data_IF_634811302826
#
_entry.id   IF_634811302826
#
_cell.length_a   1.000
_cell.length_b   1.000
_cell.length_c   1.000
_cell.angle_alpha   90.00
_cell.angle_beta   90.00
_cell.angle_gamma   90.00
#
_symmetry.space_group_name_H-M   'P 1'
#
loop_
_entity.id
_entity.type
_entity.pdbx_description
1 polymer ?
#
# COMPACT_ATOMS: atom_id res chain seq x y z
N UNK A 1 -13.76 10.29 7.24
CA UNK A 1 -15.64 9.67 7.80
C UNK A 1 -16.29 10.12 6.94
N UNK A 2 -16.56 11.63 6.89
CA UNK A 2 -17.90 12.00 5.25
C UNK A 2 -17.54 11.48 4.09
N UNK A 3 -16.14 11.52 4.20
CA UNK A 3 -16.26 11.17 2.28
C UNK A 3 -16.34 9.71 2.29
N UNK A 4 -16.27 8.62 2.95
CA UNK A 4 -16.53 6.94 2.54
C UNK A 4 -17.69 6.93 2.62
N UNK A 5 -18.65 7.65 3.10
CA UNK A 5 -19.94 7.87 4.00
C UNK A 5 -20.88 7.73 2.15
N UNK A 6 -20.37 9.34 1.95
CA UNK A 6 -20.75 9.75 0.57
C UNK A 6 -20.60 8.67 -0.77
N UNK A 7 -19.32 8.70 -0.75
CA UNK A 7 -18.97 7.58 -1.90
C UNK A 7 -19.48 6.32 -1.62
N UNK A 8 -20.03 5.59 -0.47
CA UNK A 8 -20.60 4.34 -0.33
C UNK A 8 -22.35 4.90 -0.72
N UNK A 9 -22.64 5.07 -0.55
CA UNK A 9 -24.22 6.19 -0.91
C UNK A 9 -24.76 6.50 -1.90
N UNK A 10 -23.77 7.35 -2.89
CA UNK A 10 -23.42 7.15 -4.30
C UNK A 10 -23.79 6.07 -4.62
N UNK A 11 -22.84 5.04 -4.46
CA UNK A 11 -22.53 3.68 -5.39
C UNK A 11 -23.40 3.01 -5.01
N UNK A 12 -24.26 2.67 -3.86
CA UNK A 12 -25.65 1.97 -3.52
C UNK A 12 -26.41 2.94 -4.22
N UNK A 13 -26.91 4.13 -4.41
CA UNK A 13 -28.18 4.64 -5.38
C UNK A 13 -27.29 4.29 -6.41
N UNK A 14 -26.34 4.14 -7.08
CA UNK A 14 -26.24 4.17 -8.53
C UNK A 14 -26.62 1.88 -8.73
N UNK A 15 -26.58 1.07 -7.95
CA UNK A 15 -26.24 0.02 -7.84
C UNK A 15 -27.98 -0.45 -7.49
N UNK A 16 -28.33 0.17 -6.77
CA UNK A 16 -30.09 0.22 -7.03
C UNK A 16 -30.81 0.76 -8.48
N UNK A 17 -30.61 1.81 -8.85
CA UNK A 17 -30.67 2.33 -10.32
C UNK A 17 -30.48 1.18 -11.17
N UNK A 18 -29.20 0.62 -11.18
CA UNK A 18 -28.83 -0.73 -11.97
C UNK A 18 -29.87 -1.80 -11.81
N UNK A 19 -30.10 -2.16 -10.48
CA UNK A 19 -31.09 -3.46 -9.77
C UNK A 19 -32.46 -2.59 -10.97
N UNK A 20 -33.07 -1.72 -10.39
CA UNK A 20 -33.91 -1.86 -11.25
C UNK A 20 -33.88 -1.94 -13.18
N UNK A 21 -33.38 -1.49 -13.68
CA UNK A 21 -32.66 -1.86 -14.75
C UNK A 21 -33.23 -2.77 -15.08
N UNK A 22 -32.66 -4.00 -14.64
CA UNK A 22 -32.52 -4.87 -14.41
C UNK A 22 -34.00 -5.74 -14.80
N UNK A 23 -34.03 -6.64 -16.08
CA UNK A 23 -35.69 -6.87 -16.12
C UNK A 23 -36.46 -8.25 -15.50
N UNK A 24 -35.67 -8.39 -14.58
CA UNK A 24 -35.94 -10.27 -13.57
C UNK A 24 -36.07 -9.23 -12.11
N UNK A 25 -34.80 -8.29 -12.10
CA UNK A 25 -34.73 -6.92 -10.61
C UNK A 25 -35.55 -6.32 -10.41
N UNK A 26 -36.27 -5.71 -11.46
CA UNK A 26 -36.83 -4.38 -11.63
C UNK A 26 -38.35 -4.93 -11.88
N UNK A 27 -38.38 -5.69 -12.38
CA UNK A 27 -39.55 -6.84 -11.75
C UNK A 27 -40.40 -6.93 -10.20
N UNK A 28 -39.09 -7.48 -10.06
CA UNK A 28 -39.08 -7.82 -8.58
C UNK A 28 -39.84 -6.82 -7.57
N UNK A 29 -38.53 -5.55 -7.73
CA UNK A 29 -38.54 -4.88 -6.62
C UNK A 29 -39.42 -4.08 -6.77
N UNK A 30 -40.04 -3.49 -7.73
CA UNK A 30 -41.22 -2.59 -8.29
C UNK A 30 -42.65 -3.27 -8.01
N UNK A 31 -42.82 -5.06 -8.26
CA UNK A 31 -43.72 -5.01 -8.21
C UNK A 31 -44.78 -5.02 -9.54
N UNK A 32 -44.32 -4.46 -10.63
CA UNK A 32 -44.87 -4.44 -11.81
C UNK A 32 -43.86 -4.31 -12.64
N UNK A 33 -44.23 -4.64 -14.21
CA UNK A 33 -43.04 -4.29 -15.28
C UNK A 33 -42.57 -3.34 -15.51
N UNK A 34 -41.37 -2.95 -15.42
CA UNK A 34 -41.10 -1.33 -15.54
C UNK A 34 -41.16 -0.56 -17.08
N UNK A 35 -41.69 0.03 -17.96
CA UNK A 35 -41.69 0.69 -18.91
C UNK A 35 -40.02 0.90 -19.48
N UNK A 36 -39.95 0.42 -20.89
CA UNK A 36 -38.66 0.30 -21.29
C UNK A 36 -38.21 1.89 -21.20
N UNK A 37 -38.71 2.95 -21.48
CA UNK A 37 -38.13 4.19 -20.97
C UNK A 37 -37.32 4.52 -20.10
N UNK A 38 -38.33 3.95 -18.81
CA UNK A 38 -37.75 4.12 -17.55
C UNK A 38 -36.34 3.39 -17.26
N UNK A 39 -36.22 2.00 -17.53
CA UNK A 39 -35.52 1.15 -17.16
C UNK A 39 -34.16 1.88 -18.26
N UNK A 40 -34.13 2.29 -19.42
CA UNK A 40 -33.12 2.84 -19.94
C UNK A 40 -32.61 4.51 -19.20
N UNK A 41 -33.35 4.75 -18.42
CA UNK A 41 -33.03 6.07 -17.64
C UNK A 41 -32.39 6.01 -16.66
N UNK A 42 -33.14 4.64 -15.88
CA UNK A 42 -32.46 3.95 -14.59
C UNK A 42 -30.82 3.29 -14.85
N UNK A 43 -30.81 2.66 -16.30
CA UNK A 43 -29.89 2.42 -16.31
C UNK A 43 -28.39 3.50 -16.71
N UNK A 44 -28.78 4.61 -17.68
CA UNK A 44 -27.94 5.47 -17.79
C UNK A 44 -27.72 6.24 -16.31
N UNK A 45 -28.53 6.43 -15.42
CA UNK A 45 -28.37 7.37 -14.22
C UNK A 45 -27.72 6.80 -13.00
N UNK A 46 -27.75 5.16 -13.19
CA UNK A 46 -26.83 4.03 -12.36
C UNK A 46 -25.52 4.34 -12.75
N UNK A 47 -24.84 4.41 -13.94
CA UNK A 47 -23.78 4.31 -14.56
C UNK A 47 -23.22 6.09 -14.04
N UNK A 48 -24.25 6.74 -14.24
CA UNK A 48 -23.62 8.26 -14.35
C UNK A 48 -23.64 8.39 -12.92
N UNK A 49 -24.11 7.81 -11.87
CA UNK A 49 -23.59 7.77 -10.13
C UNK A 49 -22.61 6.93 -10.10
N UNK A 50 -22.30 5.79 -10.58
CA UNK A 50 -21.27 4.82 -10.31
C UNK A 50 -19.83 5.99 -10.79
N UNK A 51 -19.97 6.65 -12.00
CA UNK A 51 -18.87 7.39 -12.76
C UNK A 51 -18.80 8.41 -11.44
N UNK A 52 -20.06 9.10 -10.91
CA UNK A 52 -19.81 10.36 -10.29
C UNK A 52 -18.89 9.80 -8.84
N UNK A 53 -18.60 8.50 -8.43
CA UNK A 53 -18.38 7.97 -7.09
C UNK A 53 -16.95 7.75 -7.53
N UNK A 54 -16.69 7.35 -8.51
CA UNK A 54 -15.00 7.19 -9.09
C UNK A 54 -14.65 9.04 -9.15
N UNK A 55 -15.25 10.00 -9.33
CA UNK A 55 -14.51 11.35 -9.57
C UNK A 55 -14.34 11.58 -7.78
N UNK A 56 -15.36 11.27 -6.95
CA UNK A 56 -15.52 12.07 -5.66
C UNK A 56 -14.22 11.03 -4.99
N UNK A 57 -13.95 9.77 -5.43
CA UNK A 57 -12.31 8.93 -4.85
C UNK A 57 -11.62 9.45 -5.03
N UNK A 58 -11.46 9.83 -6.91
CA UNK A 58 -10.02 10.67 -7.54
C UNK A 58 -9.96 11.81 -6.56
N UNK A 59 -10.91 12.95 -6.49
CA UNK A 59 -10.50 14.50 -5.93
C UNK A 59 -9.89 13.92 -4.16
N UNK A 60 -10.61 13.15 -3.68
CA UNK A 60 -10.36 12.93 -2.56
C UNK A 60 -8.83 12.16 -1.84
N UNK A 61 -8.54 11.18 -2.74
CA UNK A 61 -7.74 10.25 -2.56
C UNK A 61 -6.38 9.98 -3.42
N UNK A 62 -6.93 11.42 -4.25
CA UNK A 62 -5.70 10.78 -5.60
C UNK A 62 -5.61 9.39 -6.68
N UNK A 63 -5.23 9.94 -7.72
CA UNK A 63 -5.57 9.05 -8.67
C UNK A 63 -5.18 7.35 -8.51
N UNK A 64 -4.27 7.07 -7.97
CA UNK A 64 -3.56 5.79 -7.50
C UNK A 64 -4.53 5.01 -6.64
N UNK A 65 -4.69 6.18 -5.04
CA UNK A 65 -5.27 5.31 -4.18
C UNK A 65 -6.68 5.52 -4.60
N UNK A 66 -7.41 6.59 -5.07
CA UNK A 66 -9.23 6.63 -5.46
C UNK A 66 -9.10 5.62 -6.20
N UNK A 67 -8.61 5.07 -7.25
CA UNK A 67 -9.18 3.78 -8.16
C UNK A 67 -9.28 2.62 -7.32
N UNK A 68 -8.61 2.49 -6.43
CA UNK A 68 -8.53 1.49 -5.54
C UNK A 68 -9.76 1.36 -4.27
N UNK A 69 -9.85 2.88 -4.04
CA UNK A 69 -10.96 2.66 -3.25
C UNK A 69 -12.31 2.54 -3.67
N UNK A 70 -12.64 2.97 -4.99
CA UNK A 70 -13.57 2.97 -5.61
C UNK A 70 -13.85 1.80 -5.82
N UNK A 71 -12.83 0.74 -6.63
CA UNK A 71 -13.26 -0.44 -6.65
C UNK A 71 -13.73 -1.81 -5.29
N UNK A 72 -13.04 -1.27 -4.17
CA UNK A 72 -13.14 -1.74 -3.48
C UNK A 72 -14.71 -1.71 -2.55
N UNK A 73 -15.16 -0.13 -2.62
CA UNK A 73 -16.65 0.12 -2.07
C UNK A 73 -17.92 -0.67 -3.16
N UNK A 74 -17.56 -0.24 -4.28
CA UNK A 74 -18.15 -1.17 -5.49
C UNK A 74 -18.09 -2.92 -4.37
N UNK A 75 -17.12 -3.03 -4.48
CA UNK A 75 -17.63 -4.78 -4.00
C UNK A 75 -18.30 -4.76 -2.89
N UNK A 76 -17.93 -4.00 -1.62
CA UNK A 76 -18.69 -4.08 -0.44
C UNK A 76 -20.17 -3.88 -0.96
N UNK A 77 -20.36 -2.88 -1.61
CA UNK A 77 -21.97 -2.57 -1.89
C UNK A 77 -22.52 -3.65 -2.90
N UNK A 78 -21.80 -3.75 -3.87
CA UNK A 78 -22.47 -5.26 -4.46
C UNK A 78 -22.95 -6.55 -3.97
N UNK A 79 -21.91 -7.05 -2.64
CA UNK A 79 -21.80 -7.94 -1.77
C UNK A 79 -23.01 -7.46 -1.60
N UNK A 80 -23.47 -6.76 -0.36
CA UNK A 80 -24.40 -6.50 0.42
C UNK A 80 -25.57 -6.35 -0.30
N UNK A 81 -26.10 -5.75 -1.52
CA UNK A 81 -26.81 -5.70 -2.16
C UNK A 81 -27.59 -7.21 -2.90
N UNK A 82 -26.62 -8.14 -3.35
CA UNK A 82 -26.84 -9.60 -3.38
C UNK A 82 -26.86 -10.76 -2.56
N UNK A 83 -26.34 -10.47 -1.18
CA UNK A 83 -27.36 -10.95 0.20
C UNK A 83 -28.60 -10.37 0.88
N UNK A 84 -28.47 -9.13 0.22
CA UNK A 84 -29.71 -8.42 0.94
C UNK A 84 -31.04 -8.81 -0.21
N UNK A 85 -30.98 -8.11 -1.31
CA UNK A 85 -32.23 -8.63 -2.35
C UNK A 85 -32.76 -10.01 -2.36
N UNK A 86 -32.73 -10.87 -2.25
CA UNK A 86 -33.20 -12.50 -2.15
C UNK A 86 -34.10 -12.25 -0.75
N UNK A 87 -33.42 -12.16 0.51
CA UNK A 87 -34.16 -11.94 1.37
C UNK A 87 -35.27 -11.07 1.86
N UNK A 88 -35.42 -10.17 0.88
CA UNK A 88 -36.06 -8.87 0.84
C UNK A 88 -37.52 -9.46 -0.39
N UNK A 89 -36.88 -9.57 -1.63
CA UNK A 89 -37.63 -10.23 -2.84
C UNK A 89 -38.77 -11.70 -2.31
N UNK A 90 -37.89 -12.45 -1.77
CA UNK A 90 -38.63 -13.69 -1.64
C UNK A 90 -40.11 -13.53 -0.97
N UNK A 91 -41.29 -13.99 -2.09
CA UNK A 91 -42.25 -14.29 -1.49
C UNK A 91 -42.42 -15.55 -1.03
N UNK A 92 -43.18 -15.99 0.26
CA UNK A 92 -42.83 -17.02 0.53
C UNK A 92 -43.95 -18.22 -0.56
N UNK A 93 -42.57 -18.88 -1.02
CA UNK A 93 -43.07 -19.96 -2.04
C UNK A 93 -44.47 -20.86 -1.80
N UNK A 94 -44.86 -20.76 -2.45
CA UNK A 94 -45.86 -22.43 -2.52
C UNK A 94 -44.80 -23.65 -2.65
N UNK A 95 -44.91 -24.57 -1.21
CA UNK A 95 -44.10 -25.66 -1.32
C UNK A 95 -44.45 -26.07 -2.66
N UNK A 96 -43.27 -26.00 -3.93
CA UNK A 96 -43.18 -26.94 -4.71
C UNK A 96 -42.51 -28.41 -3.83
N UNK A 97 -42.68 -29.52 -4.68
CA UNK A 97 -42.11 -30.56 -3.70
C UNK A 97 -40.65 -30.63 -4.78
N UNK A 98 -39.66 -29.92 -3.78
CA UNK A 98 -38.30 -29.45 -4.22
C UNK A 98 -37.89 -31.16 -3.47
N UNK A 99 -37.29 -31.59 -4.31
CA UNK A 99 -36.21 -32.51 -3.85
C UNK A 99 -34.94 -32.15 -3.44
N UNK A 100 -35.14 -31.92 -1.80
CA UNK A 100 -34.30 -30.92 -0.87
C UNK A 100 -32.99 -31.46 -1.28
N UNK A 101 -32.01 -30.70 -1.95
CA UNK A 101 -30.82 -30.52 -1.76
C UNK A 101 -30.15 -30.90 -0.26
N UNK A 102 -29.66 -31.97 0.48
CA UNK A 102 -29.75 -32.28 1.53
C UNK A 102 -29.38 -30.90 2.20
N UNK A 103 -29.79 -30.34 3.16
CA UNK A 103 -29.26 -29.21 3.53
C UNK A 103 -27.46 -29.34 3.94
N UNK A 104 -26.62 -28.01 4.01
CA UNK A 104 -25.42 -28.29 4.05
C UNK A 104 -25.43 -28.71 5.66
N UNK A 105 -24.60 -29.43 6.02
CA UNK A 105 -24.37 -30.37 7.18
C UNK A 105 -23.93 -29.30 8.01
N UNK A 106 -24.25 -29.04 9.71
CA UNK A 106 -23.60 -28.62 10.60
C UNK A 106 -22.37 -28.59 10.37
N UNK A 107 -21.34 -29.34 9.83
CA UNK A 107 -20.30 -29.63 9.82
C UNK A 107 -19.84 -28.74 8.49
N UNK A 108 -20.14 -28.42 7.30
CA UNK A 108 -20.04 -27.63 5.91
C UNK A 108 -20.43 -26.38 6.85
N UNK A 109 -21.07 -25.83 7.49
CA UNK A 109 -21.45 -24.52 7.58
C UNK A 109 -20.33 -24.26 8.74
N UNK A 110 -19.78 -25.17 10.05
CA UNK A 110 -18.88 -24.59 10.31
C UNK A 110 -17.47 -24.44 9.46
N UNK A 111 -17.19 -25.29 8.52
CA UNK A 111 -15.77 -24.95 7.97
C UNK A 111 -16.37 -24.19 6.94
N UNK A 112 -16.73 -23.52 6.36
CA UNK A 112 -17.36 -22.37 5.49
C UNK A 112 -16.75 -21.17 6.89
N UNK A 113 -17.62 -21.38 7.80
CA UNK A 113 -17.09 -20.22 8.38
C UNK A 113 -15.72 -19.70 9.38
N UNK A 114 -15.13 -20.78 9.43
CA UNK A 114 -14.14 -21.52 9.90
C UNK A 114 -12.80 -20.48 8.97
N UNK A 115 -13.27 -20.80 7.20
CA UNK A 115 -12.64 -20.43 6.45
C UNK A 115 -12.59 -19.08 5.87
N UNK A 116 -13.93 -18.38 6.32
CA UNK A 116 -14.40 -17.35 5.91
C UNK A 116 -13.34 -16.36 6.86
N UNK A 117 -13.22 -16.67 8.37
CA UNK A 117 -12.81 -16.15 9.46
C UNK A 117 -11.02 -16.65 9.33
N UNK A 118 -10.54 -17.60 8.75
CA UNK A 118 -9.04 -17.70 8.75
C UNK A 118 -8.51 -16.70 7.83
N UNK A 119 -9.33 -16.17 7.00
CA UNK A 119 -8.31 -15.24 5.90
C UNK A 119 -7.94 -13.78 6.55
N UNK A 120 -9.05 -13.05 7.32
CA UNK A 120 -8.67 -12.12 7.98
C UNK A 120 -7.91 -12.03 9.10
N UNK A 121 -7.66 -13.31 9.81
CA UNK A 121 -6.88 -13.59 10.70
C UNK A 121 -5.71 -14.08 10.70
N UNK A 122 -5.14 -14.79 9.26
CA UNK A 122 -4.08 -14.99 8.45
C UNK A 122 -3.18 -13.41 8.30
N UNK A 123 -4.49 -12.68 7.64
CA UNK A 123 -4.12 -11.18 6.84
C UNK A 123 -4.03 -10.41 8.60
N UNK A 124 -4.37 -10.65 9.34
CA UNK A 124 -4.32 -9.64 10.81
C UNK A 124 -2.88 -10.20 11.36
N UNK A 125 -2.66 -11.26 11.42
CA UNK A 125 -1.24 -12.10 11.63
C UNK A 125 -0.13 -11.65 10.92
N UNK A 126 -0.10 -11.96 9.07
CA UNK A 126 0.42 -10.81 8.57
C UNK A 126 1.12 -9.33 8.76
N UNK A 127 -0.29 -8.83 8.99
CA UNK A 127 -0.07 -7.28 9.25
C UNK A 127 0.71 -6.97 10.54
N UNK A 128 0.32 -8.13 11.42
CA UNK A 128 0.90 -7.58 12.85
C UNK A 128 2.67 -7.38 12.87
N UNK A 129 3.04 -8.81 11.98
CA UNK A 129 4.34 -9.01 11.75
C UNK A 129 4.80 -8.41 10.71
N UNK A 130 4.21 -7.55 10.14
CA UNK A 130 4.83 -6.84 8.89
C UNK A 130 5.85 -5.50 9.37
N UNK A 131 7.35 -5.70 8.60
CA UNK A 131 8.30 -4.90 9.58
C UNK A 131 8.50 -3.52 9.53
N UNK A 132 8.47 -2.99 10.33
CA UNK A 132 8.48 -1.66 10.90
C UNK A 132 9.57 -1.29 9.48
N UNK A 133 9.37 0.50 9.19
CA UNK A 133 10.20 0.81 8.23
C UNK A 133 11.26 1.01 8.86
N UNK A 134 12.83 1.06 7.82
CA UNK A 134 13.76 1.03 8.95
C UNK A 134 14.26 2.05 9.26
N UNK A 135 13.88 2.97 8.60
CA UNK A 135 13.95 4.25 9.08
C UNK A 135 13.34 5.05 10.69
N UNK A 136 12.05 4.05 10.74
CA UNK A 136 11.66 4.24 12.19
C UNK A 136 12.11 3.21 13.01
N UNK A 137 12.95 2.51 12.91
CA UNK A 137 13.32 1.83 13.90
C UNK A 137 13.85 2.58 14.61
N UNK A 138 14.77 2.00 15.95
CA UNK A 138 15.67 2.19 17.23
C UNK A 138 16.91 2.36 17.05
N UNK A 139 17.42 2.02 15.79
CA UNK A 139 18.80 1.08 15.12
C UNK A 139 18.81 2.67 14.53
N UNK A 140 18.15 3.23 13.93
CA UNK A 140 18.21 4.67 12.36
C UNK A 140 18.99 5.41 13.42
N UNK A 141 19.94 5.75 12.64
CA UNK A 141 20.80 7.36 12.69
C UNK A 141 19.74 7.90 12.57
N UNK A 142 19.63 9.30 13.30
CA UNK A 142 18.56 10.79 13.60
C UNK A 142 19.63 11.64 13.81
N UNK A 143 19.86 12.51 12.76
CA UNK A 143 20.34 14.09 12.71
C UNK A 143 20.05 15.07 12.12
N UNK A 144 21.64 16.34 11.47
CA UNK A 144 21.14 17.02 10.56
C UNK A 144 22.28 17.14 9.65
N UNK A 145 22.01 17.63 8.54
CA UNK A 145 23.48 17.61 6.91
C UNK A 145 22.62 18.98 6.77
N UNK A 146 23.30 20.20 6.59
CA UNK A 146 22.93 21.40 6.12
C UNK A 146 21.99 21.65 6.71
N UNK A 147 20.98 22.34 6.53
CA UNK A 147 19.79 22.89 7.12
C UNK A 147 18.49 21.86 7.36
N UNK A 148 18.78 20.67 6.60
CA UNK A 148 18.17 19.32 6.51
C UNK A 148 17.90 17.90 7.72
N UNK A 149 16.72 18.32 8.36
CA UNK A 149 16.77 16.36 9.32
C UNK A 149 16.44 15.45 8.55
N UNK A 150 17.44 14.37 9.02
CA UNK A 150 17.19 13.24 8.46
C UNK A 150 17.25 12.15 9.36
N UNK A 151 17.02 10.77 8.70
CA UNK A 151 16.71 9.61 9.26
C UNK A 151 17.31 8.23 8.54
N UNK A 152 18.37 7.68 9.25
CA UNK A 152 19.16 6.69 7.76
C UNK A 152 19.44 5.41 8.61
N UNK A 153 18.85 4.31 8.02
CA UNK A 153 19.13 3.45 8.45
C UNK A 153 19.72 2.14 7.14
N UNK A 154 20.14 0.76 7.45
CA UNK A 154 19.88 -0.52 6.58
C UNK A 154 18.74 -1.07 6.89
N UNK A 155 18.70 -1.10 4.92
CA UNK A 155 17.36 -1.75 4.84
C UNK A 155 16.65 -2.97 5.56
N UNK A 156 18.04 -3.64 6.19
CA UNK A 156 17.73 -5.42 6.82
C UNK A 156 18.43 -5.40 8.02
N UNK A 157 18.43 -5.98 8.35
CA UNK A 157 19.70 -6.26 10.00
C UNK A 157 20.39 -7.50 9.48
N UNK A 158 20.47 -7.77 8.40
CA UNK A 158 20.83 -9.06 7.88
C UNK A 158 22.45 -9.11 7.19
N UNK A 159 23.00 -10.15 7.23
CA UNK A 159 24.18 -9.53 5.86
C UNK A 159 24.38 -9.42 4.91
N UNK A 160 25.48 -8.80 4.65
CA UNK A 160 25.31 -7.76 3.56
C UNK A 160 25.12 -9.05 2.19
N UNK A 161 24.34 -8.93 1.32
CA UNK A 161 23.99 -10.10 0.04
C UNK A 161 25.48 -10.04 -0.71
N UNK A 162 25.51 -11.06 -1.33
CA UNK A 162 26.80 -11.75 -2.12
C UNK A 162 26.42 -11.51 -3.15
N UNK A 163 26.26 -10.71 -4.37
CA UNK A 163 26.17 -11.14 -5.41
C UNK A 163 27.41 -11.78 -6.60
N UNK A 164 27.31 -12.40 -7.44
CA UNK A 164 27.72 -13.49 -7.88
C UNK A 164 29.11 -13.95 -6.70
N UNK A 165 28.88 -13.91 -5.72
CA UNK A 165 29.67 -14.84 -4.29
C UNK A 165 30.84 -13.98 -4.23
N UNK A 166 31.37 -12.68 -5.05
CA UNK A 166 32.48 -12.08 -4.89
C UNK A 166 32.38 -10.58 -4.48
N UNK A 167 31.32 -9.85 -4.23
CA UNK A 167 30.77 -8.41 -4.31
C UNK A 167 29.65 -8.71 -2.97
N UNK A 168 29.93 -7.76 -1.54
CA UNK A 168 29.04 -7.64 -0.23
C UNK A 168 28.68 -6.32 -0.91
N UNK A 169 27.46 -6.60 -1.10
CA UNK A 169 26.47 -5.53 -1.13
C UNK A 169 25.05 -4.70 0.06
N UNK A 170 25.31 -3.66 0.35
CA UNK A 170 24.28 -3.53 1.40
C UNK A 170 23.11 -2.41 1.13
N UNK A 171 22.02 -2.78 1.50
CA UNK A 171 20.53 -1.64 0.75
C UNK A 171 20.59 -0.61 2.17
N UNK A 172 20.39 0.59 2.29
CA UNK A 172 20.43 1.90 3.05
C UNK A 172 18.82 2.31 2.70
N UNK A 173 18.58 2.98 3.74
CA UNK A 173 16.99 3.85 3.51
C UNK A 173 17.18 4.97 4.17
N UNK A 174 16.85 6.13 3.52
CA UNK A 174 17.04 7.45 3.84
C UNK A 174 15.58 8.31 3.83
N UNK A 175 15.39 8.84 4.66
CA UNK A 175 14.38 9.82 5.02
C UNK A 175 14.67 11.23 5.37
N UNK A 176 14.25 12.58 4.21
CA UNK A 176 14.54 13.70 5.00
C UNK A 176 13.20 14.19 5.85
N UNK A 177 13.40 15.03 6.07
CA UNK A 177 11.86 16.18 6.63
C UNK A 177 10.98 16.44 5.90
N UNK A 178 9.62 16.29 5.42
CA UNK A 178 8.76 16.25 4.74
C UNK A 178 9.02 17.67 3.88
N UNK A 179 8.98 19.00 4.43
CA UNK A 179 9.19 20.11 4.12
C UNK A 179 10.35 20.68 3.27
N UNK A 180 11.83 19.43 3.59
CA UNK A 180 13.01 19.57 3.14
C UNK A 180 13.12 19.21 1.95
N UNK A 181 12.85 17.88 1.45
CA UNK A 181 12.73 17.52 0.28
C UNK A 181 12.56 18.07 -1.17
N UNK A 182 11.54 19.26 -0.77
CA UNK A 182 11.62 20.34 -1.53
C UNK A 182 12.75 21.08 -2.11
N UNK A 183 13.70 20.89 -1.07
CA UNK A 183 14.55 22.26 -1.28
C UNK A 183 16.37 21.28 -1.74
N UNK A 184 16.07 19.45 -1.91
CA UNK A 184 17.31 18.44 -1.99
C UNK A 184 17.16 18.27 -3.53
N UNK A 185 18.36 18.63 -4.08
CA UNK A 185 18.38 17.67 -5.63
C UNK A 185 18.40 16.66 -5.53
N UNK A 186 19.82 15.75 -4.46
CA UNK A 186 19.88 14.66 -4.60
C UNK A 186 20.85 14.10 -3.28
N UNK A 187 20.83 13.05 -2.85
CA UNK A 187 21.69 12.41 -1.99
C UNK A 187 22.38 11.37 -2.47
N UNK A 188 23.71 11.12 -1.72
CA UNK A 188 24.85 10.25 -2.37
C UNK A 188 25.09 9.41 -1.27
N UNK A 189 25.23 8.19 -1.18
CA UNK A 189 25.93 6.97 -0.05
C UNK A 189 26.85 6.64 -0.83
N UNK A 190 28.24 6.91 0.05
CA UNK A 190 29.47 6.27 -0.16
C UNK A 190 30.56 5.41 0.67
N UNK A 191 31.41 4.68 0.36
CA UNK A 191 32.25 4.22 1.53
C UNK A 191 33.27 5.16 1.73
N UNK A 192 33.69 5.44 2.15
CA UNK A 192 34.99 6.34 2.54
C UNK A 192 34.37 7.89 2.16
N UNK A 193 35.32 8.89 2.45
CA UNK A 193 35.07 10.04 1.80
C UNK A 193 35.12 10.49 0.75
N UNK A 194 33.98 10.91 0.06
CA UNK A 194 34.32 11.22 -1.30
C UNK A 194 35.14 12.71 -1.81
N UNK A 195 36.06 12.70 -2.63
CA UNK A 195 36.54 14.02 -2.52
C UNK A 195 36.01 14.98 -3.58
N UNK A 196 34.74 14.43 -4.08
CA UNK A 196 34.26 15.72 -5.25
C UNK A 196 33.04 15.26 -5.44
N UNK A 197 32.09 16.10 -6.21
CA UNK A 197 31.04 15.53 -6.08
C UNK A 197 30.45 14.59 -7.22
N UNK A 198 30.97 14.91 -8.23
CA UNK A 198 31.02 13.51 -9.30
C UNK A 198 31.42 12.03 -8.52
N UNK A 199 32.68 12.36 -7.24
CA UNK A 199 32.34 10.93 -6.99
C UNK A 199 31.99 10.88 -5.47
N UNK A 200 30.96 11.07 -5.67
CA UNK A 200 30.00 11.34 -3.99
C UNK A 200 29.42 9.96 -3.77
N UNK A 201 29.33 9.04 -4.85
CA UNK A 201 28.63 7.53 -4.58
C UNK A 201 27.38 7.56 -5.20
N UNK A 202 26.69 6.67 -4.54
CA UNK A 202 25.57 6.24 -5.65
C UNK A 202 24.46 7.32 -5.22
N UNK A 203 23.63 7.69 -5.91
CA UNK A 203 22.25 8.27 -5.63
C UNK A 203 21.20 7.32 -5.03
N UNK A 204 20.65 8.12 -4.43
CA UNK A 204 19.62 7.43 -3.55
C UNK A 204 18.43 7.37 -4.64
N UNK A 205 17.39 6.85 -4.68
CA UNK A 205 16.33 6.93 -5.21
C UNK A 205 15.22 6.47 -4.65
N UNK A 206 14.01 7.17 -4.97
CA UNK A 206 12.81 6.77 -4.38
C UNK A 206 12.02 7.80 -4.58
N UNK A 207 10.95 8.36 -3.57
CA UNK A 207 9.98 8.43 -3.66
C UNK A 207 10.03 9.73 -2.89
N UNK A 208 9.90 11.03 -3.03
CA UNK A 208 9.66 12.13 -2.03
C UNK A 208 10.81 12.05 -1.22
N UNK A 209 10.53 11.97 0.54
CA UNK A 209 11.36 12.01 1.43
C UNK A 209 11.89 10.68 1.88
N UNK A 210 11.08 9.68 1.47
CA UNK A 210 11.27 8.24 1.51
C UNK A 210 12.24 7.64 0.13
N UNK A 211 13.82 7.48 0.36
CA UNK A 211 14.14 6.65 -0.47
C UNK A 211 15.44 5.89 -0.18
N UNK A 212 15.86 5.35 -0.75
CA UNK A 212 16.21 3.73 -0.95
C UNK A 212 17.97 3.99 -1.67
N UNK A 213 19.07 2.92 -1.51
CA UNK A 213 19.94 3.08 -2.04
C UNK A 213 20.53 1.73 -1.83
N UNK A 214 21.41 1.02 -2.66
CA UNK A 214 22.35 -0.47 -2.76
C UNK A 214 23.70 0.34 -3.25
N UNK A 215 24.42 -0.21 -2.05
CA UNK A 215 26.00 0.34 -2.31
C UNK A 215 26.92 -0.89 -2.66
N UNK A 216 27.89 -0.97 -3.40
CA UNK A 216 28.83 -2.26 -2.98
C UNK A 216 30.02 -1.88 -1.70
N UNK A 217 30.03 -2.56 -0.88
CA UNK A 217 30.91 -2.94 0.22
C UNK A 217 32.34 -3.20 -0.05
N UNK A 218 33.29 -2.66 0.44
CA UNK A 218 34.58 -3.56 0.23
C UNK A 218 34.33 -5.14 0.85
N UNK A 219 35.00 -5.96 0.03
CA UNK A 219 35.52 -7.05 0.12
C UNK A 219 36.69 -7.35 1.67
N UNK A 220 37.65 -6.28 1.74
CA UNK A 220 38.50 -6.11 3.01
C UNK A 220 37.67 -4.71 3.52
N UNK A 221 37.20 -4.91 4.52
CA UNK A 221 36.75 -3.51 5.60
C UNK A 221 36.61 -4.42 6.54
N UNK A 222 36.43 -3.54 7.87
CA UNK A 222 36.10 -3.83 9.12
C UNK A 222 35.02 -2.91 9.69
N UNK A 223 34.79 -3.00 10.45
CA UNK A 223 33.92 -1.72 11.59
C UNK A 223 34.40 -0.36 11.36
N UNK A 224 35.60 -0.03 11.60
CA UNK A 224 35.94 0.95 11.32
C UNK A 224 35.77 1.50 10.06
N UNK A 225 35.85 1.10 8.83
CA UNK A 225 34.78 1.63 7.17
C UNK A 225 34.08 2.63 7.41
N UNK A 226 34.32 3.65 7.03
CA UNK A 226 33.77 5.09 7.43
C UNK A 226 32.65 4.99 5.93
N UNK A 227 31.09 5.00 6.01
CA UNK A 227 29.97 5.16 4.97
C UNK A 227 29.72 7.11 5.18
N UNK A 228 29.40 7.67 3.93
CA UNK A 228 29.55 8.93 3.82
C UNK A 228 28.22 9.49 3.22
N UNK A 229 27.86 10.21 3.71
CA UNK A 229 26.16 10.57 3.22
C UNK A 229 26.69 11.95 2.50
N UNK A 230 26.19 12.09 1.80
CA UNK A 230 26.51 13.59 1.00
C UNK A 230 25.26 14.64 -0.03
N UNK A 231 24.42 15.45 0.24
CA UNK A 231 23.69 16.21 -0.10
C UNK A 231 23.72 17.49 -0.77
N UNK A 232 23.02 17.64 -1.74
CA UNK A 232 23.31 18.35 -2.90
C UNK A 232 21.87 19.45 -2.84
N UNK A 233 21.90 20.83 -2.64
CA UNK A 233 20.90 21.49 -2.42
C UNK A 233 20.50 21.88 -3.55
N UNK A 234 19.38 22.21 -4.13
CA UNK A 234 19.04 23.04 -4.95
C UNK A 234 19.31 24.21 -5.55
N UNK A 235 20.22 24.86 -4.14
CA UNK A 235 20.83 26.07 -4.48
C UNK A 235 22.12 25.89 -4.42
N UNK A 236 22.30 24.93 -5.05
CA UNK A 236 24.04 24.03 -5.27
C UNK A 236 24.92 23.84 -3.84
N UNK A 237 24.12 24.39 -2.61
CA UNK A 237 25.15 24.00 -1.65
C UNK A 237 25.30 22.39 -1.10
N UNK A 238 26.50 22.15 -0.63
CA UNK A 238 26.63 20.44 -0.68
C UNK A 238 27.20 20.37 0.72
N UNK A 239 26.78 19.21 1.01
CA UNK A 239 26.71 18.50 2.84
C UNK A 239 26.89 17.41 2.81
N UNK A 240 28.27 17.60 3.87
CA UNK A 240 28.74 15.50 3.76
C UNK A 240 28.96 15.22 5.42
N UNK A 241 28.25 14.00 6.00
CA UNK A 241 28.52 13.46 7.28
C UNK A 241 29.13 11.90 7.09
N UNK A 242 29.80 11.83 7.52
CA UNK A 242 30.90 10.27 7.32
C UNK A 242 30.37 9.53 9.06
N UNK A 243 30.05 8.56 8.86
CA UNK A 243 29.90 7.84 9.98
C UNK A 243 30.79 6.48 9.98
N UNK A 244 31.30 5.63 10.67
CA UNK A 244 31.83 4.12 10.45
C UNK A 244 30.78 3.34 11.15
N UNK A 245 31.55 2.02 9.98
CA UNK A 245 30.41 0.98 9.55
C UNK A 245 29.60 0.36 10.66
N UNK A 246 29.99 0.25 12.08
CA UNK A 246 29.88 -0.12 13.69
C UNK A 246 28.77 0.67 13.94
N UNK A 247 28.97 2.37 13.79
CA UNK A 247 27.52 3.12 13.85
C UNK A 247 26.22 3.12 12.75
N UNK A 248 26.84 2.70 11.61
CA UNK A 248 25.79 3.08 10.50
C UNK A 248 24.97 1.47 9.92
N UNK A 249 25.74 0.36 10.46
CA UNK A 249 25.35 -0.93 9.66
C UNK A 249 26.11 -1.84 10.95
N UNK A 250 25.59 -2.25 12.20
CA UNK A 250 26.09 -2.86 13.12
C UNK A 250 26.15 -4.21 12.58
N UNK A 251 24.55 -4.59 11.68
CA UNK A 251 25.10 -5.74 11.17
C UNK A 251 26.28 -5.93 10.37
N UNK A 252 26.81 -4.93 9.35
CA UNK A 252 27.52 -5.45 8.19
C UNK A 252 28.60 -5.17 9.58
N UNK A 253 28.82 -4.09 9.95
CA UNK A 253 30.46 -4.05 11.27
C UNK A 253 30.35 -5.78 11.72
N UNK A 254 29.39 -6.51 12.49
CA UNK A 254 29.44 -8.33 12.41
C UNK A 254 29.78 -8.95 12.05
N UNK A 255 29.32 -8.76 10.51
CA UNK A 255 29.53 -9.92 9.42
C UNK A 255 31.39 -9.44 8.73
N UNK A 256 31.62 -8.47 8.76
CA UNK A 256 32.91 -8.05 9.34
C UNK A 256 33.95 -8.51 10.00
N UNK A 257 33.20 -8.65 11.09
CA UNK A 257 33.76 -9.14 12.23
C UNK A 257 34.40 -10.83 12.53
N UNK A 258 32.95 -11.08 11.79
CA UNK A 258 33.42 -12.89 11.51
C UNK A 258 34.02 -13.16 10.21
N UNK A 259 35.19 -12.38 9.59
CA UNK A 259 35.32 -12.94 8.28
C UNK A 259 36.89 -12.40 8.64
#
# INVERSE_FOLDING_TARGET
MMLNLSVALIALAGFVCLALAAERQGEQLLGRVPMPAVRRGCRTAGWLLLGAALLVCLEGWGDTIGGVAWVAWIGVVSAVLAFALPRWTEKPARPLPIEATAPLSASRRWLAAVVLCAVPVAFGIVLAQAPVKPVLRDDALHGEIGPWTFSLAEADLNAPQMILGETPFKKYQLRFCEACDAQIRAAYLKVHKPRSLRGAGITFGGARWDRSVEIQLPSRGGPETEVWLTVEGKDGSVHQRGWRMDEISPATARWYAQR
#
